data_IF_537356072058
#
_entry.id   IF_537356072058
#
_cell.length_a   1.000
_cell.length_b   1.000
_cell.length_c   1.000
_cell.angle_alpha   90.00
_cell.angle_beta   90.00
_cell.angle_gamma   90.00
#
_symmetry.space_group_name_H-M   'P 1'
#
loop_
_entity.id
_entity.type
_entity.pdbx_description
1 polymer ?
#
# COMPACT_ATOMS: atom_id res chain seq x y z
N UNK A 1 -13.75 21.28 -44.54
CA UNK A 1 -14.40 20.87 -43.33
C UNK A 1 -13.71 19.83 -42.18
N UNK A 2 -13.20 20.56 -41.08
CA UNK A 2 -12.69 20.20 -40.23
C UNK A 2 -13.45 18.85 -39.03
N UNK A 3 -13.06 17.91 -39.25
CA UNK A 3 -13.93 16.67 -38.52
C UNK A 3 -13.81 17.27 -37.09
N UNK A 4 -14.87 17.72 -36.43
CA UNK A 4 -14.86 17.97 -34.73
C UNK A 4 -14.81 16.47 -33.88
N UNK A 5 -14.06 16.37 -33.85
CA UNK A 5 -13.98 14.82 -32.59
C UNK A 5 -14.95 14.69 -31.71
N UNK A 6 -16.00 13.69 -31.83
CA UNK A 6 -16.98 13.76 -31.09
C UNK A 6 -17.42 12.70 -29.99
N UNK A 7 -16.52 11.83 -30.02
CA UNK A 7 -16.40 10.61 -29.22
C UNK A 7 -15.16 10.11 -29.19
N UNK A 8 -14.29 10.40 -27.82
CA UNK A 8 -13.14 9.51 -27.31
C UNK A 8 -13.03 9.64 -26.02
N UNK A 9 -12.57 8.89 -25.38
CA UNK A 9 -12.04 8.51 -23.86
C UNK A 9 -11.65 9.95 -23.19
N UNK A 10 -12.77 10.23 -22.24
CA UNK A 10 -12.33 11.59 -21.61
C UNK A 10 -11.16 11.63 -20.79
N UNK A 11 -10.31 12.31 -20.99
CA UNK A 11 -9.54 12.73 -19.96
C UNK A 11 -9.75 12.28 -18.57
N UNK A 12 -8.52 12.26 -17.73
CA UNK A 12 -8.78 11.78 -16.23
C UNK A 12 -9.48 10.18 -16.07
N UNK A 13 -10.39 9.53 -17.21
CA UNK A 13 -11.13 8.16 -17.00
C UNK A 13 -10.00 7.45 -16.35
N UNK A 14 -10.00 6.18 -15.62
CA UNK A 14 -9.02 5.84 -15.20
C UNK A 14 -9.38 4.45 -15.98
N UNK A 15 -8.20 4.14 -16.43
CA UNK A 15 -8.26 2.55 -17.17
C UNK A 15 -8.58 1.58 -16.57
N UNK A 16 -10.09 1.13 -17.00
CA UNK A 16 -10.55 -0.05 -16.21
C UNK A 16 -9.81 -1.50 -15.72
N UNK A 17 -9.09 -1.78 -16.81
CA UNK A 17 -7.99 -3.19 -16.46
C UNK A 17 -7.16 -2.71 -15.43
N UNK A 18 -6.44 -1.45 -15.25
CA UNK A 18 -5.48 -0.70 -14.46
C UNK A 18 -5.83 -1.07 -12.86
N UNK A 19 -7.68 -0.56 -12.81
CA UNK A 19 -8.62 -0.59 -12.05
C UNK A 19 -8.96 -1.84 -10.78
N UNK A 20 -9.32 -2.97 -11.81
CA UNK A 20 -9.00 -4.25 -11.76
C UNK A 20 -7.78 -4.75 -11.23
N UNK A 21 -7.02 -4.88 -11.78
CA UNK A 21 -5.80 -5.46 -11.40
C UNK A 21 -5.01 -4.86 -9.68
N UNK A 22 -5.80 -3.45 -9.59
CA UNK A 22 -5.27 -2.62 -8.28
C UNK A 22 -5.77 -3.13 -7.54
N UNK A 23 -7.48 -3.47 -7.63
CA UNK A 23 -8.38 -4.20 -6.69
C UNK A 23 -7.82 -5.53 -6.24
N UNK A 24 -7.57 -6.48 -7.12
CA UNK A 24 -6.78 -7.83 -6.84
C UNK A 24 -5.49 -7.52 -5.99
N UNK A 25 -4.62 -6.63 -6.19
CA UNK A 25 -3.30 -6.37 -5.66
C UNK A 25 -4.00 -5.97 -4.66
N UNK A 26 -4.86 -5.09 -3.60
CA UNK A 26 -4.97 -4.64 -2.67
C UNK A 26 -5.33 -5.42 -1.88
N UNK A 27 -6.60 -6.53 -2.59
CA UNK A 27 -7.35 -7.80 -1.63
C UNK A 27 -6.06 -8.29 -1.46
N UNK A 28 -5.01 -8.56 -2.17
CA UNK A 28 -3.95 -9.74 -1.94
C UNK A 28 -3.15 -9.64 -0.70
N UNK A 29 -3.12 -8.05 -0.47
CA UNK A 29 -2.17 -7.40 0.27
C UNK A 29 -3.10 -7.86 1.18
N UNK A 30 -3.98 -7.37 1.51
CA UNK A 30 -5.20 -7.49 2.83
C UNK A 30 -5.12 -9.03 3.42
N UNK A 31 -5.29 -9.66 2.37
CA UNK A 31 -5.37 -11.68 3.28
C UNK A 31 -4.11 -11.48 3.61
N UNK A 32 -2.83 -10.88 3.16
CA UNK A 32 -1.08 -11.37 3.42
C UNK A 32 -1.45 -10.26 4.77
N UNK A 33 -1.53 -9.54 5.16
CA UNK A 33 -1.18 -8.56 6.46
C UNK A 33 -2.39 -9.33 7.51
N UNK A 34 -3.54 -10.17 7.16
CA UNK A 34 -4.61 -10.82 8.18
C UNK A 34 -3.95 -11.77 8.38
N UNK A 35 -2.96 -12.71 7.41
CA UNK A 35 -2.27 -13.97 8.18
C UNK A 35 -0.72 -13.55 8.68
N UNK A 36 -0.55 -12.57 8.64
CA UNK A 36 1.09 -11.80 8.92
C UNK A 36 1.02 -12.00 10.60
N UNK A 37 0.02 -12.31 11.44
CA UNK A 37 0.24 -13.08 12.89
C UNK A 37 1.04 -14.17 12.90
N UNK A 38 0.17 -15.40 11.76
CA UNK A 38 0.66 -16.63 11.89
C UNK A 38 1.92 -17.13 11.43
N UNK A 39 2.21 -16.21 10.33
CA UNK A 39 3.68 -16.45 9.59
C UNK A 39 5.19 -15.78 10.57
N UNK A 40 4.91 -14.73 11.12
CA UNK A 40 5.27 -14.16 12.36
C UNK A 40 5.62 -15.74 13.46
N UNK A 41 4.82 -16.59 13.60
CA UNK A 41 5.06 -17.45 14.47
C UNK A 41 6.06 -18.55 14.17
N UNK A 42 5.77 -18.88 12.88
CA UNK A 42 6.77 -19.90 12.33
C UNK A 42 8.68 -19.07 12.08
N UNK A 43 8.76 -17.79 11.95
CA UNK A 43 9.86 -17.25 11.85
C UNK A 43 10.85 -17.15 12.85
N UNK A 44 12.10 -17.36 12.87
CA UNK A 44 13.37 -17.36 13.38
C UNK A 44 13.15 -16.45 14.65
N UNK A 45 13.65 -16.26 15.97
CA UNK A 45 13.06 -15.07 17.01
C UNK A 45 13.79 -13.37 15.89
N UNK A 46 15.06 -13.71 15.35
CA UNK A 46 15.79 -13.01 15.34
C UNK A 46 15.20 -11.86 14.10
N UNK A 47 14.57 -12.60 12.88
CA UNK A 47 13.76 -12.00 11.83
C UNK A 47 12.32 -11.95 12.28
N UNK A 48 11.89 -12.27 13.23
CA UNK A 48 10.50 -12.04 13.43
C UNK A 48 11.08 -10.77 14.35
N UNK A 49 11.98 -10.10 14.83
CA UNK A 49 12.26 -9.17 15.40
C UNK A 49 13.06 -8.07 14.33
N UNK A 50 13.07 -8.44 13.56
CA UNK A 50 13.59 -7.63 12.55
C UNK A 50 12.47 -6.70 11.53
N UNK A 51 11.48 -8.01 11.69
CA UNK A 51 10.06 -7.35 11.02
C UNK A 51 9.35 -6.24 12.11
N UNK A 52 9.18 -6.79 13.24
CA UNK A 52 8.34 -5.78 14.05
C UNK A 52 9.55 -4.49 14.30
N UNK A 53 10.57 -4.13 14.02
CA UNK A 53 11.93 -3.27 14.12
C UNK A 53 11.02 -2.09 13.14
N UNK A 54 10.88 -3.02 11.99
CA UNK A 54 10.76 -2.42 10.29
C UNK A 54 8.95 -2.11 10.42
N UNK A 55 8.21 -2.98 11.19
CA UNK A 55 6.76 -1.77 11.43
C UNK A 55 6.38 -0.90 12.61
N UNK A 56 7.68 -0.81 13.40
CA UNK A 56 7.80 0.04 14.57
C UNK A 56 7.43 2.08 14.30
N UNK A 57 8.43 1.95 13.40
CA UNK A 57 7.82 3.64 12.95
C UNK A 57 6.39 3.77 12.27
N UNK A 58 5.51 2.79 11.84
CA UNK A 58 4.48 2.94 11.39
C UNK A 58 3.20 3.12 12.68
N UNK A 59 3.49 2.28 13.68
CA UNK A 59 2.70 2.55 15.01
C UNK A 59 3.00 3.26 15.17
N UNK A 60 4.11 4.09 15.85
CA UNK A 60 4.70 4.92 17.06
C UNK A 60 4.77 6.30 16.07
N UNK A 61 4.23 7.50 16.38
CA UNK A 61 4.55 8.62 16.50
C UNK A 61 6.25 8.64 16.38
N UNK A 62 6.53 9.49 14.47
CA UNK A 62 7.92 9.80 14.89
C UNK A 62 7.98 10.76 16.03
N UNK A 63 9.54 10.72 17.10
CA UNK A 63 9.69 11.97 17.93
C UNK A 63 10.16 13.20 17.42
N UNK A 64 9.58 14.37 17.17
CA UNK A 64 10.00 15.39 16.21
C UNK A 64 11.01 15.86 17.87
N UNK A 65 12.23 16.78 16.89
CA UNK A 65 12.64 17.17 17.89
C UNK A 65 12.27 18.51 18.78
N UNK A 66 11.97 18.58 19.63
CA UNK A 66 11.28 19.88 20.00
C UNK A 66 12.79 21.06 19.45
N UNK A 67 12.49 22.31 18.87
CA UNK A 67 12.71 22.98 18.36
C UNK A 67 12.98 24.19 19.89
N UNK A 68 13.75 24.43 20.68
CA UNK A 68 14.23 25.24 21.90
C UNK A 68 14.40 26.36 21.32
N UNK A 69 13.16 27.51 21.43
CA UNK A 69 13.34 28.90 20.98
C UNK A 69 14.26 29.28 21.75
#
# INVERSE_FOLDING_TARGET
MQGKKTGGRVAGTPNRLTKELRTVLRDMIAAELDALPTTLEGLPPKERLDVVIKLLPFCLPKVNAVKSD
#
